data_IF_195939560083
#
_entry.id   IF_195939560083
#
_cell.length_a   1.000
_cell.length_b   1.000
_cell.length_c   1.000
_cell.angle_alpha   90.00
_cell.angle_beta   90.00
_cell.angle_gamma   90.00
#
_symmetry.space_group_name_H-M   'P 1'
#
loop_
_entity.id
_entity.type
_entity.pdbx_description
1 polymer ?
#
# COMPACT_ATOMS: atom_id res chain seq x y z
N UNK A 1 52.40 -35.14 37.84
CA UNK A 1 50.88 -36.18 37.26
C UNK A 1 49.75 -35.60 36.46
N UNK A 2 49.42 -35.13 36.26
CA UNK A 2 47.86 -34.79 35.81
C UNK A 2 47.86 -34.47 34.28
N UNK A 3 47.16 -35.42 33.76
CA UNK A 3 46.60 -35.35 32.18
C UNK A 3 45.91 -34.57 31.41
N UNK A 4 46.53 -33.37 30.05
CA UNK A 4 45.96 -32.50 29.70
C UNK A 4 45.05 -33.78 28.45
N UNK A 5 43.50 -33.13 28.36
CA UNK A 5 42.44 -34.16 28.01
C UNK A 5 41.88 -33.05 26.81
N UNK A 6 42.74 -33.07 25.65
CA UNK A 6 42.03 -32.28 24.52
C UNK A 6 41.21 -32.96 23.77
N UNK A 7 39.87 -32.30 24.22
CA UNK A 7 38.52 -32.58 23.97
C UNK A 7 38.22 -32.43 21.89
N UNK A 8 38.58 -33.08 21.35
CA UNK A 8 37.86 -32.51 20.02
C UNK A 8 36.69 -32.55 19.56
N UNK A 9 36.25 -31.39 18.86
CA UNK A 9 34.80 -31.11 18.44
C UNK A 9 34.89 -31.88 17.28
N UNK A 10 34.07 -32.73 17.05
CA UNK A 10 33.33 -33.02 16.28
C UNK A 10 32.31 -32.53 14.95
N UNK A 11 32.81 -31.52 14.14
CA UNK A 11 32.04 -31.11 13.12
C UNK A 11 30.48 -32.09 12.68
N UNK A 12 29.32 -31.72 12.94
CA UNK A 12 28.42 -32.24 12.31
C UNK A 12 28.01 -32.24 10.87
N UNK A 13 28.41 -33.10 10.15
CA UNK A 13 27.67 -33.11 8.60
C UNK A 13 26.39 -32.48 8.70
N UNK A 14 26.00 -31.30 8.03
CA UNK A 14 24.81 -31.08 7.21
C UNK A 14 24.16 -31.85 6.39
N UNK A 15 22.70 -32.85 6.77
CA UNK A 15 22.17 -33.53 6.07
C UNK A 15 21.34 -33.05 5.05
N UNK A 16 21.41 -32.84 3.74
CA UNK A 16 20.19 -32.17 2.79
C UNK A 16 19.35 -32.74 3.55
N UNK A 17 18.01 -31.47 3.60
CA UNK A 17 17.18 -31.72 3.59
C UNK A 17 16.19 -32.27 2.36
N UNK A 18 15.63 -33.46 2.12
CA UNK A 18 14.87 -33.61 1.28
C UNK A 18 13.27 -32.76 1.19
N UNK A 19 12.80 -32.07 0.38
CA UNK A 19 11.33 -31.85 0.36
C UNK A 19 10.99 -32.72 -0.05
N UNK A 20 9.34 -32.59 0.54
CA UNK A 20 8.53 -33.43 -0.08
C UNK A 20 7.49 -33.45 -1.62
N UNK A 21 7.71 -33.97 -2.14
CA UNK A 21 7.18 -33.81 -3.83
C UNK A 21 5.42 -32.99 -3.61
N UNK A 22 4.69 -32.41 -4.44
CA UNK A 22 3.65 -31.67 -4.17
C UNK A 22 2.80 -32.50 -4.54
N UNK A 23 1.77 -32.16 -4.00
CA UNK A 23 0.48 -32.94 -4.23
C UNK A 23 -0.68 -32.52 -5.15
N UNK A 24 -1.45 -32.53 -6.06
CA UNK A 24 -2.00 -32.41 -6.90
C UNK A 24 -3.58 -32.00 -6.47
N UNK A 25 -3.92 -30.70 -6.37
CA UNK A 25 -5.77 -30.42 -6.63
C UNK A 25 -5.60 -29.54 -5.49
N UNK A 26 -5.78 -28.09 -5.63
CA UNK A 26 -6.79 -27.32 -5.44
C UNK A 26 -7.12 -26.36 -6.56
N UNK A 27 -8.97 -26.84 -6.94
CA UNK A 27 -8.91 -26.06 -7.96
C UNK A 27 -9.50 -25.02 -7.44
N UNK A 28 -9.00 -23.97 -8.19
CA UNK A 28 -9.04 -22.70 -7.94
C UNK A 28 -10.84 -22.44 -8.50
N UNK A 29 -11.41 -21.83 -7.72
CA UNK A 29 -13.02 -21.54 -8.19
C UNK A 29 -13.03 -20.50 -8.14
N UNK A 30 -13.02 -20.35 -9.64
CA UNK A 30 -13.18 -18.80 -10.81
C UNK A 30 -14.52 -18.19 -9.67
N UNK A 31 -14.09 -16.99 -9.58
CA UNK A 31 -14.97 -15.94 -8.60
C UNK A 31 -15.14 -14.90 -9.68
N UNK A 32 -15.64 -15.33 -10.64
CA UNK A 32 -16.28 -14.65 -12.07
C UNK A 32 -17.37 -14.25 -12.03
N UNK A 33 -17.57 -13.11 -11.92
CA UNK A 33 -19.05 -13.01 -11.81
C UNK A 33 -19.07 -10.88 -11.80
N UNK A 34 -18.39 -10.81 -10.47
CA UNK A 34 -18.20 -9.45 -10.14
C UNK A 34 -17.63 -8.13 -10.70
N UNK A 35 -16.71 -8.36 -11.64
CA UNK A 35 -16.08 -7.42 -12.70
C UNK A 35 -17.03 -7.26 -13.96
N UNK A 36 -17.57 -8.33 -14.58
CA UNK A 36 -18.20 -7.76 -15.80
C UNK A 36 -18.99 -7.00 -15.53
N UNK A 37 -19.90 -7.03 -14.21
CA UNK A 37 -21.13 -6.19 -13.93
C UNK A 37 -20.85 -4.86 -13.49
N UNK A 38 -19.31 -4.55 -13.19
CA UNK A 38 -19.17 -3.43 -12.63
C UNK A 38 -18.01 -2.22 -13.53
N UNK A 39 -17.86 -3.62 -14.46
CA UNK A 39 -17.38 -2.91 -16.39
C UNK A 39 -18.71 -2.28 -16.95
N UNK A 40 -19.65 -3.11 -17.19
CA UNK A 40 -20.88 -2.28 -18.09
C UNK A 40 -21.29 -1.47 -17.28
N UNK A 41 -21.65 -0.81 -15.69
CA UNK A 41 -22.01 0.46 -15.08
C UNK A 41 -20.88 1.39 -15.02
N UNK A 42 -19.75 1.05 -15.54
CA UNK A 42 -18.87 2.22 -15.69
C UNK A 42 -19.38 2.19 -17.36
N UNK A 43 -19.36 1.48 -17.68
CA UNK A 43 -19.21 2.03 -19.40
C UNK A 43 -20.65 2.75 -19.73
N UNK A 44 -21.66 2.58 -18.87
CA UNK A 44 -23.35 3.26 -18.96
C UNK A 44 -23.15 4.60 -18.12
N UNK A 45 -22.34 4.83 -17.42
CA UNK A 45 -21.86 5.92 -16.69
C UNK A 45 -20.82 7.13 -17.34
N UNK A 46 -19.63 6.73 -17.83
CA UNK A 46 -19.36 7.64 -18.93
C UNK A 46 -19.89 7.65 -20.28
N UNK A 47 -21.03 6.53 -20.94
CA UNK A 47 -21.81 7.41 -21.69
C UNK A 47 -23.23 8.25 -21.66
N UNK A 48 -23.40 8.35 -20.13
CA UNK A 48 -24.56 8.97 -19.75
C UNK A 48 -23.75 10.16 -19.50
N UNK A 49 -22.34 10.59 -19.58
CA UNK A 49 -21.61 11.79 -19.52
C UNK A 49 -21.65 12.96 -17.79
N UNK A 50 -22.00 11.57 -16.94
CA UNK A 50 -22.10 12.05 -15.87
C UNK A 50 -20.72 11.66 -14.57
N UNK A 51 -19.90 12.19 -15.14
CA UNK A 51 -18.59 12.52 -14.32
C UNK A 51 -18.65 12.80 -12.90
N UNK A 52 -18.68 11.77 -11.72
CA UNK A 52 -18.26 12.43 -10.50
C UNK A 52 -17.41 13.27 -10.41
N UNK A 53 -17.09 14.51 -9.59
CA UNK A 53 -16.07 15.06 -9.18
C UNK A 53 -15.14 14.14 -7.80
N UNK A 54 -14.19 15.17 -7.36
CA UNK A 54 -13.14 14.97 -6.18
C UNK A 54 -14.02 15.01 -4.93
N UNK A 55 -15.03 15.79 -4.82
CA UNK A 55 -15.71 16.44 -4.01
C UNK A 55 -16.78 15.21 -3.62
N UNK A 56 -17.21 14.24 -4.72
CA UNK A 56 -18.37 12.95 -4.51
C UNK A 56 -17.54 12.20 -4.29
N UNK A 57 -16.10 11.94 -3.88
CA UNK A 57 -15.43 10.60 -2.95
C UNK A 57 -15.73 10.62 -1.59
N UNK A 58 -16.24 9.79 -0.97
CA UNK A 58 -16.37 9.23 0.10
C UNK A 58 -15.17 9.36 1.18
N UNK A 59 -15.55 9.86 2.52
CA UNK A 59 -13.96 9.77 3.08
C UNK A 59 -14.61 10.64 4.61
N UNK A 60 -13.51 9.77 5.36
CA UNK A 60 -13.26 10.20 6.91
C UNK A 60 -13.35 12.18 6.61
N UNK A 61 -14.11 12.72 7.87
CA UNK A 61 -14.40 14.03 8.49
C UNK A 61 -12.84 14.66 8.73
N UNK A 62 -12.69 15.53 8.77
CA UNK A 62 -11.07 15.80 9.48
C UNK A 62 -11.37 15.50 11.32
N UNK A 63 -12.34 15.57 11.60
CA UNK A 63 -12.90 15.39 12.81
C UNK A 63 -12.36 13.67 13.41
N UNK A 64 -13.31 13.24 12.54
CA UNK A 64 -13.32 12.04 12.43
C UNK A 64 -11.42 11.26 12.42
N UNK A 65 -10.73 11.74 11.50
CA UNK A 65 -9.32 11.65 11.05
C UNK A 65 -8.52 11.50 12.41
N UNK A 66 -8.77 12.98 13.05
CA UNK A 66 -7.79 13.25 14.27
C UNK A 66 -8.63 12.33 15.20
N UNK A 67 -9.67 12.16 15.36
CA UNK A 67 -10.05 10.96 16.29
C UNK A 67 -9.38 9.55 16.46
N UNK A 68 -8.90 8.97 15.13
CA UNK A 68 -8.40 7.81 14.91
C UNK A 68 -7.02 8.13 15.04
N UNK A 69 -6.27 9.11 14.47
CA UNK A 69 -4.82 9.46 14.39
C UNK A 69 -4.59 9.47 16.35
N UNK A 70 -5.61 10.10 17.04
CA UNK A 70 -5.12 10.91 18.42
C UNK A 70 -5.29 9.90 19.32
N UNK A 71 -6.78 9.03 19.49
CA UNK A 71 -7.29 8.61 20.01
C UNK A 71 -7.55 7.18 20.19
N UNK A 72 -7.97 7.04 18.50
CA UNK A 72 -7.20 4.95 18.65
C UNK A 72 -6.25 5.27 18.30
N UNK A 73 -5.04 6.00 18.20
CA UNK A 73 -4.00 5.40 18.21
C UNK A 73 -3.25 4.53 16.58
N UNK A 74 -3.66 5.29 15.69
CA UNK A 74 -3.59 5.02 14.42
C UNK A 74 -2.31 5.55 14.15
N UNK A 75 -1.81 6.91 14.70
CA UNK A 75 -0.56 7.50 14.29
C UNK A 75 0.14 6.83 13.77
N UNK A 76 1.00 5.46 14.49
CA UNK A 76 1.94 5.00 14.43
C UNK A 76 1.75 3.24 13.29
N UNK A 77 0.13 3.28 13.04
CA UNK A 77 -0.01 2.20 12.59
C UNK A 77 -1.42 2.48 11.51
N UNK A 78 -0.49 3.76 10.47
CA UNK A 78 -1.36 3.99 9.96
C UNK A 78 -2.03 2.70 8.49
N UNK A 79 -1.17 1.49 8.49
CA UNK A 79 -1.82 0.88 7.75
C UNK A 79 -2.59 -0.25 7.96
N UNK A 80 -3.10 -0.24 9.04
CA UNK A 80 -4.14 -1.00 9.78
C UNK A 80 -5.39 -0.05 9.66
N UNK A 81 -4.87 1.23 9.70
CA UNK A 81 -6.21 2.54 9.50
C UNK A 81 -6.30 2.28 8.06
N UNK A 82 -5.54 2.06 6.81
CA UNK A 82 -5.97 2.07 5.61
C UNK A 82 -6.88 0.95 5.40
N UNK A 83 -6.82 -0.63 5.84
CA UNK A 83 -7.59 -1.31 6.01
C UNK A 83 -9.21 -1.02 6.50
N UNK A 84 -9.37 0.03 7.55
CA UNK A 84 -10.44 0.31 8.01
C UNK A 84 -10.81 1.06 6.93
N UNK A 85 -10.82 1.87 6.70
CA UNK A 85 -10.95 2.83 5.88
C UNK A 85 -11.43 2.46 4.25
N UNK A 86 -10.24 1.76 3.82
CA UNK A 86 -11.10 0.77 2.59
C UNK A 86 -12.11 -0.37 2.80
N UNK A 87 -12.39 -0.79 4.24
CA UNK A 87 -13.76 -1.23 4.44
C UNK A 87 -15.63 -0.44 4.59
N UNK A 88 -15.09 1.19 5.27
CA UNK A 88 -15.86 1.62 5.89
C UNK A 88 -16.41 2.56 4.01
N UNK A 89 -15.44 2.51 3.06
CA UNK A 89 -15.56 4.02 2.09
C UNK A 89 -15.54 2.99 0.61
N UNK A 90 -14.71 1.81 0.93
CA UNK A 90 -14.55 1.09 -0.47
C UNK A 90 -13.50 1.51 -1.32
N UNK A 91 -13.33 0.77 -2.11
CA UNK A 91 -12.09 0.52 -3.18
C UNK A 91 -11.29 1.81 -3.56
N UNK A 92 -11.99 3.24 -3.16
CA UNK A 92 -11.75 4.70 -3.65
C UNK A 92 -12.40 5.31 -2.39
N UNK A 93 -11.33 6.15 -1.60
CA UNK A 93 -11.67 7.26 -1.12
C UNK A 93 -10.93 8.37 -0.95
N UNK A 94 -11.37 9.54 -0.28
CA UNK A 94 -10.76 10.62 -0.27
C UNK A 94 -10.04 10.81 1.38
N UNK A 95 -8.93 11.06 1.28
CA UNK A 95 -8.47 11.14 2.83
C UNK A 95 -7.87 12.82 3.03
N UNK A 96 -8.01 13.86 4.44
CA UNK A 96 -7.62 14.91 4.56
C UNK A 96 -6.71 14.87 5.57
N UNK A 97 -5.81 14.76 5.51
CA UNK A 97 -4.97 15.60 7.30
C UNK A 97 -3.95 16.41 6.92
N UNK A 98 -4.35 17.51 8.08
CA UNK A 98 -3.31 18.80 7.43
C UNK A 98 -3.61 19.49 6.36
N UNK A 99 -2.70 19.55 6.12
CA UNK A 99 -2.29 20.21 4.46
C UNK A 99 -2.23 19.28 3.41
N UNK A 100 -2.42 17.84 3.84
CA UNK A 100 -2.41 16.71 2.98
C UNK A 100 -3.36 16.08 2.39
N UNK A 101 -4.09 16.42 0.87
CA UNK A 101 -5.32 15.29 0.32
C UNK A 101 -4.77 14.87 -0.63
N UNK A 102 -5.24 13.28 -0.26
CA UNK A 102 -4.72 12.30 -1.21
C UNK A 102 -5.84 11.78 -0.86
N UNK A 103 -6.20 10.78 -2.36
CA UNK A 103 -7.21 9.82 -2.76
C UNK A 103 -5.86 8.55 -3.11
N UNK A 104 -6.74 7.65 -1.96
CA UNK A 104 -6.50 6.42 -1.60
C UNK A 104 -7.11 5.85 -2.38
N UNK A 105 -6.21 4.31 -2.87
CA UNK A 105 -7.11 3.48 -4.08
C UNK A 105 -6.31 2.23 -3.99
N UNK A 106 -7.24 0.92 -3.48
CA UNK A 106 -7.41 -0.26 -3.06
C UNK A 106 -8.28 -0.89 -3.86
N UNK A 107 -8.06 -1.16 -5.10
CA UNK A 107 -8.70 -1.61 -6.45
C UNK A 107 -7.67 -2.27 -7.21
N UNK A 108 -7.12 -3.19 -7.73
CA UNK A 108 -5.97 -3.65 -9.06
C UNK A 108 -6.69 -2.91 -10.02
N UNK A 109 -7.92 -3.14 -10.56
CA UNK A 109 -8.33 -2.48 -11.83
C UNK A 109 -8.15 -1.02 -11.85
N UNK A 110 -8.24 -0.26 -10.80
CA UNK A 110 -8.13 1.37 -10.46
C UNK A 110 -7.31 1.76 -10.52
N UNK A 111 -5.53 0.59 -9.46
CA UNK A 111 -4.42 1.04 -9.40
C UNK A 111 -3.48 0.80 -10.90
N UNK A 112 -4.17 -0.43 -11.90
CA UNK A 112 -3.61 -0.34 -13.27
C UNK A 112 -3.81 0.73 -14.13
N UNK A 113 -5.40 1.38 -14.52
CA UNK A 113 -5.45 2.76 -14.67
C UNK A 113 -4.69 4.13 -14.21
N UNK A 114 -4.65 4.27 -13.23
CA UNK A 114 -3.55 5.48 -12.51
C UNK A 114 -2.21 5.07 -13.15
N UNK A 115 -1.21 3.51 -13.60
CA UNK A 115 -0.10 3.40 -13.81
C UNK A 115 -0.23 3.81 -14.95
N UNK A 116 -1.08 3.07 -16.12
CA UNK A 116 -1.45 3.45 -17.27
C UNK A 116 -1.65 4.92 -18.00
N UNK A 117 -2.00 5.55 -17.01
CA UNK A 117 -2.30 7.39 -17.17
C UNK A 117 -1.05 7.90 -16.84
N UNK A 118 0.27 6.84 -15.93
CA UNK A 118 1.15 7.66 -15.27
C UNK A 118 1.95 8.50 -16.68
N UNK A 119 2.45 9.76 -16.52
CA UNK A 119 3.46 10.19 -17.52
C UNK A 119 4.86 9.81 -17.37
N UNK A 120 5.23 10.29 -18.24
CA UNK A 120 7.05 10.01 -18.71
C UNK A 120 8.11 10.64 -17.28
N UNK A 121 7.68 11.20 -16.61
CA UNK A 121 8.26 11.65 -15.17
C UNK A 121 7.50 11.98 -13.77
N UNK A 122 7.19 10.64 -13.37
CA UNK A 122 6.47 10.35 -12.13
C UNK A 122 6.86 11.08 -11.21
N UNK A 123 6.10 11.95 -10.11
CA UNK A 123 6.44 11.70 -8.62
C UNK A 123 5.50 11.22 -8.03
N UNK A 124 6.25 10.46 -6.90
CA UNK A 124 5.77 9.88 -6.05
C UNK A 124 4.94 10.12 -4.88
N UNK A 125 6.27 11.22 -4.62
CA UNK A 125 5.27 11.64 -2.94
C UNK A 125 6.19 12.86 -3.04
N UNK A 126 5.78 13.90 -2.32
CA UNK A 126 6.37 15.25 -1.99
C UNK A 126 6.56 15.22 -0.70
N UNK A 127 8.13 15.93 -0.66
CA UNK A 127 8.17 15.68 0.49
C UNK A 127 9.33 16.91 1.16
N UNK A 128 8.62 18.15 1.45
CA UNK A 128 8.33 18.71 1.50
C UNK A 128 10.06 19.87 2.47
N UNK A 129 9.62 19.17 3.75
CA UNK A 129 10.63 18.71 4.66
C UNK A 129 12.10 18.39 4.46
N UNK A 130 12.54 17.23 3.29
CA UNK A 130 13.38 16.37 3.19
C UNK A 130 14.32 17.68 2.44
N UNK A 131 13.17 18.18 1.39
CA UNK A 131 13.93 19.49 0.67
C UNK A 131 14.38 20.62 1.56
N UNK A 132 13.58 20.73 2.66
CA UNK A 132 14.09 22.27 3.40
C UNK A 132 15.30 22.07 4.28
N UNK A 133 15.00 20.50 4.65
CA UNK A 133 16.28 20.27 5.57
C UNK A 133 17.83 20.28 4.59
N UNK A 134 17.55 19.75 3.37
CA UNK A 134 19.30 20.02 2.53
C UNK A 134 19.58 21.45 1.87
N UNK A 135 18.40 22.26 2.12
CA UNK A 135 18.57 23.70 1.56
C UNK A 135 19.29 24.45 2.63
N UNK A 136 18.89 24.15 4.19
CA UNK A 136 19.59 24.63 5.46
C UNK A 136 20.54 24.04 5.51
N UNK A 137 21.24 22.82 4.81
CA UNK A 137 22.04 21.97 5.11
C UNK A 137 23.47 22.57 3.48
N UNK A 138 22.85 23.20 3.07
CA UNK A 138 23.73 23.39 1.05
C UNK A 138 24.08 21.86 0.48
N UNK A 139 23.31 21.03 1.04
CA UNK A 139 23.04 19.24 0.99
C UNK A 139 22.66 19.45 -0.91
N UNK A 140 23.44 19.31 -1.94
CA UNK A 140 23.03 18.57 -3.14
C UNK A 140 21.94 17.94 -3.03
N UNK A 141 20.54 17.98 -4.08
CA UNK A 141 19.30 17.35 -3.97
C UNK A 141 19.47 15.82 -4.54
N UNK A 142 18.31 15.27 -4.07
CA UNK A 142 18.66 13.88 -4.75
C UNK A 142 17.43 13.03 -5.09
N UNK A 143 17.16 11.83 -5.52
CA UNK A 143 16.21 11.16 -5.82
C UNK A 143 14.57 11.44 -5.82
N UNK A 144 14.67 12.21 -4.21
CA UNK A 144 13.25 12.72 -3.36
C UNK A 144 13.15 13.81 -3.34
N UNK A 145 14.35 14.47 -4.01
CA UNK A 145 14.09 15.79 -3.46
C UNK A 145 14.30 16.75 -4.66
N UNK A 146 13.47 17.69 -5.15
CA UNK A 146 13.51 18.24 -6.51
C UNK A 146 13.82 20.03 -6.29
#
# INVERSE_FOLDING_TARGET
>A
MGSSTTRALRLQALCPRTLPVARPGVELRSRGSSGLNQTLNLQADIEAGKTKSIDDLPGPSLATTLYWLFIKGYADKSHLLQDVQKNLFGPIWRSRFGSFDIVNVASPELIEEVIRQEGKYPLRCDLPHWKEYRDLRGQAYGLHVE
#
